data_IF_464463541431
#
_entry.id   IF_464463541431
#
_cell.length_a   1.000
_cell.length_b   1.000
_cell.length_c   1.000
_cell.angle_alpha   90.00
_cell.angle_beta   90.00
_cell.angle_gamma   90.00
#
_symmetry.space_group_name_H-M   'P 1'
#
loop_
_entity.id
_entity.type
_entity.pdbx_description
1 polymer ?
#
# COMPACT_ATOMS: atom_id res chain seq x y z
N UNK A 1 -1.66 -32.53 21.82
CA UNK A 1 -2.52 -31.88 22.18
C UNK A 1 -1.76 -30.66 21.25
N UNK A 2 -1.76 -30.73 19.95
CA UNK A 2 -1.22 -29.79 18.88
C UNK A 2 -2.35 -28.29 19.20
N UNK A 3 -1.60 -27.15 19.20
CA UNK A 3 -2.43 -25.69 19.31
C UNK A 3 -2.80 -25.85 18.18
N UNK A 4 -4.25 -25.96 17.34
CA UNK A 4 -5.02 -25.25 16.53
C UNK A 4 -5.02 -23.80 16.53
N UNK A 5 -3.85 -23.32 15.51
CA UNK A 5 -3.97 -21.97 15.49
C UNK A 5 -5.22 -21.48 14.73
N UNK A 6 -5.66 -20.53 15.12
CA UNK A 6 -7.10 -19.71 15.00
C UNK A 6 -6.61 -19.22 13.99
N UNK A 7 -7.25 -19.47 12.56
CA UNK A 7 -6.89 -18.71 11.53
C UNK A 7 -8.15 -20.20 10.49
N UNK A 8 -8.22 -18.81 9.29
CA UNK A 8 -9.41 -19.36 8.19
C UNK A 8 -8.78 -20.59 7.52
N UNK A 9 -9.19 -22.16 7.35
CA UNK A 9 -8.78 -23.32 6.84
C UNK A 9 -9.56 -23.93 5.47
N UNK A 10 -8.67 -24.68 4.73
CA UNK A 10 -8.88 -25.26 4.10
C UNK A 10 -9.66 -26.74 4.38
N UNK A 11 -10.29 -27.37 4.04
CA UNK A 11 -10.46 -28.72 3.39
C UNK A 11 -9.37 -29.20 2.04
N UNK A 12 -8.89 -29.85 2.52
CA UNK A 12 -8.34 -30.85 1.34
C UNK A 12 -8.79 -32.68 0.85
N UNK A 13 -9.24 -32.39 0.04
CA UNK A 13 -9.43 -34.34 -0.44
C UNK A 13 -8.38 -34.71 -1.39
N UNK A 14 -6.80 -35.14 -1.44
CA UNK A 14 -5.98 -35.65 -2.13
C UNK A 14 -6.35 -36.97 -2.25
N UNK A 15 -6.65 -37.41 -3.93
CA UNK A 15 -6.65 -38.36 -4.64
C UNK A 15 -5.14 -38.86 -5.58
N UNK A 16 -4.44 -39.45 -4.92
CA UNK A 16 -3.20 -40.54 -5.22
C UNK A 16 -3.11 -41.34 -6.19
N UNK A 17 -2.02 -41.37 -7.18
CA UNK A 17 -1.60 -42.74 -7.32
C UNK A 17 0.02 -43.12 -7.32
N UNK A 18 0.41 -44.31 -7.09
CA UNK A 18 2.34 -44.64 -7.03
C UNK A 18 2.32 -45.64 -7.52
N UNK A 19 3.33 -45.72 -8.08
CA UNK A 19 3.89 -46.61 -8.57
C UNK A 19 5.58 -47.24 -8.44
N UNK A 20 6.17 -48.28 -8.41
CA UNK A 20 7.40 -48.92 -7.96
C UNK A 20 8.26 -48.37 -10.02
N UNK A 21 9.20 -48.23 -9.61
CA UNK A 21 10.73 -48.22 -10.73
C UNK A 21 11.21 -49.02 -10.53
N UNK A 22 11.16 -50.06 -11.58
CA UNK A 22 11.81 -51.26 -11.58
C UNK A 22 13.52 -51.59 -11.44
N UNK A 23 14.18 -50.08 -11.63
CA UNK A 23 15.19 -50.22 -11.71
C UNK A 23 15.47 -50.52 -9.65
N UNK A 24 15.25 -50.41 -8.67
CA UNK A 24 15.63 -50.06 -7.78
C UNK A 24 15.50 -51.20 -6.35
N UNK A 25 16.35 -51.06 -5.68
CA UNK A 25 15.78 -52.72 -4.83
C UNK A 25 14.89 -52.14 -3.49
N UNK A 26 14.31 -53.19 -3.54
CA UNK A 26 13.00 -53.04 -1.86
C UNK A 26 13.69 -52.94 -0.89
N UNK A 27 13.93 -51.43 -0.64
CA UNK A 27 13.80 -51.09 0.82
C UNK A 27 13.26 -51.60 1.46
N UNK A 28 12.71 -51.89 2.93
CA UNK A 28 11.64 -52.23 3.82
C UNK A 28 10.67 -51.13 4.15
N UNK A 29 10.30 -50.00 2.71
CA UNK A 29 9.59 -49.10 3.48
C UNK A 29 8.32 -49.25 2.83
N UNK A 30 7.00 -49.01 3.28
CA UNK A 30 5.91 -49.44 3.04
C UNK A 30 5.26 -47.70 2.07
N UNK A 31 5.49 -48.25 0.62
CA UNK A 31 5.77 -47.35 -0.49
C UNK A 31 4.47 -46.54 -0.21
N UNK A 32 3.23 -47.09 0.26
CA UNK A 32 1.76 -46.40 0.08
C UNK A 32 1.98 -45.18 1.04
N UNK A 33 2.91 -45.54 2.50
CA UNK A 33 2.70 -44.34 3.46
C UNK A 33 3.12 -43.37 2.99
N UNK A 34 4.76 -43.78 2.21
CA UNK A 34 5.20 -42.62 2.16
C UNK A 34 5.09 -41.89 0.77
N UNK A 35 4.10 -42.42 0.06
CA UNK A 35 3.41 -41.76 -1.26
C UNK A 35 2.68 -40.77 -0.84
N UNK A 36 1.49 -41.34 0.57
CA UNK A 36 0.65 -40.47 1.27
C UNK A 36 1.29 -39.40 1.63
N UNK A 37 1.96 -39.59 2.26
CA UNK A 37 3.25 -38.44 3.34
C UNK A 37 3.88 -37.75 2.26
N UNK A 38 3.96 -37.89 1.10
CA UNK A 38 4.81 -36.90 0.21
C UNK A 38 3.94 -35.89 -0.58
N UNK A 39 2.53 -36.34 -0.90
CA UNK A 39 1.43 -35.66 -1.14
C UNK A 39 0.87 -34.76 -0.18
N UNK A 40 0.63 -35.23 0.71
CA UNK A 40 0.45 -34.49 2.26
C UNK A 40 0.80 -32.97 1.88
N UNK A 41 2.31 -33.25 2.48
CA UNK A 41 3.55 -32.50 2.74
C UNK A 41 3.55 -31.80 1.79
N UNK A 42 3.82 -31.77 0.46
CA UNK A 42 3.22 -30.83 -0.81
C UNK A 42 2.47 -29.66 -1.31
N UNK A 43 1.09 -30.75 -1.04
CA UNK A 43 0.10 -30.23 -1.19
C UNK A 43 -0.06 -28.70 0.14
N UNK A 44 0.25 -29.45 0.88
CA UNK A 44 0.50 -28.41 2.52
C UNK A 44 1.24 -27.21 2.05
N UNK A 45 2.45 -27.52 1.99
CA UNK A 45 3.58 -26.28 1.70
C UNK A 45 2.66 -25.52 0.21
N UNK A 46 2.22 -25.88 -0.37
CA UNK A 46 1.45 -24.90 -1.42
C UNK A 46 0.32 -24.18 -1.00
N UNK A 47 -0.39 -24.74 -0.32
CA UNK A 47 -1.60 -24.20 0.17
C UNK A 47 -1.52 -23.06 1.15
N UNK A 48 -0.55 -23.23 2.10
CA UNK A 48 0.18 -22.15 2.83
C UNK A 48 0.67 -20.77 2.47
N UNK A 49 0.69 -20.74 1.18
CA UNK A 49 0.82 -19.27 0.55
C UNK A 49 -0.60 -18.74 -0.02
N UNK A 50 -1.50 -19.77 0.02
CA UNK A 50 -2.66 -19.24 -0.43
C UNK A 50 -4.02 -18.78 0.38
N UNK A 51 -4.36 -17.89 0.07
CA UNK A 51 -5.66 -17.63 0.89
C UNK A 51 -6.55 -18.49 0.67
N UNK A 52 -7.72 -18.28 1.73
CA UNK A 52 -8.82 -19.39 1.59
C UNK A 52 -9.77 -18.49 0.60
N UNK A 53 -9.79 -17.49 0.51
CA UNK A 53 -10.98 -16.77 -0.49
C UNK A 53 -10.66 -16.83 -2.15
N UNK A 54 -9.36 -17.38 -2.53
CA UNK A 54 -8.99 -17.44 -3.34
C UNK A 54 -8.80 -19.27 -3.68
N UNK A 55 -9.98 -19.75 -3.22
CA UNK A 55 -9.52 -21.65 -3.58
C UNK A 55 -9.40 -21.61 -5.02
N UNK A 56 -10.10 -21.55 -6.15
CA UNK A 56 -9.64 -21.96 -8.01
C UNK A 56 -8.37 -21.85 -8.12
N UNK A 57 -7.85 -20.72 -7.45
CA UNK A 57 -6.60 -20.69 -7.88
C UNK A 57 -4.86 -21.53 -7.13
N UNK A 58 -5.48 -22.01 -5.68
CA UNK A 58 -5.31 -22.74 -4.80
C UNK A 58 -4.90 -24.04 -4.99
N UNK A 59 -6.52 -24.38 -5.93
CA UNK A 59 -6.33 -25.77 -6.21
C UNK A 59 -5.76 -25.81 -7.37
N UNK A 60 -6.21 -24.93 -8.27
CA UNK A 60 -5.34 -25.11 -10.27
C UNK A 60 -3.84 -25.04 -8.98
N UNK A 61 -3.00 -24.29 -8.83
CA UNK A 61 -1.80 -24.23 -8.51
C UNK A 61 -1.28 -25.62 -7.54
N UNK A 62 -1.65 -26.31 -6.50
CA UNK A 62 -1.98 -27.23 -6.25
C UNK A 62 -2.12 -28.36 -7.24
N UNK A 63 -3.43 -28.89 -7.67
CA UNK A 63 -3.43 -29.53 -9.03
C UNK A 63 -2.18 -29.43 -9.74
N UNK A 64 -1.41 -28.39 -10.38
CA UNK A 64 -0.52 -28.39 -11.46
C UNK A 64 1.15 -28.70 -10.62
N UNK A 65 1.23 -29.04 -9.64
CA UNK A 65 2.39 -28.76 -8.64
C UNK A 65 2.41 -30.89 -8.44
N UNK A 66 1.27 -31.27 -8.34
CA UNK A 66 1.31 -32.57 -8.18
C UNK A 66 0.46 -33.49 -9.06
N UNK A 67 -0.10 -33.50 -10.02
CA UNK A 67 -0.17 -33.49 -11.05
C UNK A 67 0.05 -34.04 -12.07
N UNK A 68 1.55 -33.96 -12.05
CA UNK A 68 2.68 -34.89 -13.10
C UNK A 68 3.41 -35.93 -12.00
N UNK A 69 3.98 -37.03 -12.32
CA UNK A 69 4.72 -37.94 -11.37
C UNK A 69 5.73 -37.65 -11.37
N UNK A 70 6.06 -37.22 -10.01
CA UNK A 70 7.00 -37.06 -9.15
C UNK A 70 8.46 -37.42 -8.47
N UNK A 71 9.50 -38.05 -8.15
CA UNK A 71 9.90 -39.33 -7.48
C UNK A 71 10.44 -38.82 -6.18
N UNK A 72 9.53 -38.64 -5.22
CA UNK A 72 10.00 -38.53 -3.94
C UNK A 72 11.28 -39.12 -3.06
N UNK A 73 11.82 -40.49 -4.09
CA UNK A 73 12.68 -41.23 -3.46
C UNK A 73 13.03 -42.50 -4.51
N UNK A 74 14.10 -42.51 -4.46
CA UNK A 74 14.51 -43.84 -5.79
C UNK A 74 13.50 -44.43 -5.65
N UNK A 75 12.94 -45.03 -6.73
CA UNK A 75 12.06 -46.29 -7.04
C UNK A 75 10.86 -45.99 -6.57
N UNK A 76 10.47 -45.19 -6.50
CA UNK A 76 8.44 -44.60 -6.09
C UNK A 76 8.61 -43.23 -6.81
N UNK A 77 7.51 -43.32 -7.94
CA UNK A 77 6.55 -42.41 -8.36
C UNK A 77 5.25 -42.33 -7.92
N UNK A 78 5.08 -40.76 -8.05
CA UNK A 78 4.05 -40.52 -7.23
C UNK A 78 3.31 -39.45 -7.44
N UNK A 79 2.23 -39.79 -7.93
CA UNK A 79 1.28 -38.10 -8.57
C UNK A 79 -0.73 -38.49 -8.14
N UNK A 80 -1.20 -36.62 -7.94
CA UNK A 80 -2.04 -36.69 -7.41
C UNK A 80 -3.00 -35.68 -8.17
N UNK A 81 -4.51 -35.82 -7.46
CA UNK A 81 -5.17 -34.26 -7.94
C UNK A 81 -5.76 -34.11 -6.10
N UNK A 82 -6.12 -32.72 -6.18
CA UNK A 82 -6.54 -32.59 -5.18
C UNK A 82 -8.13 -31.53 -5.63
N UNK A 83 -9.07 -31.58 -4.40
CA UNK A 83 -10.10 -31.19 -4.21
C UNK A 83 -9.92 -30.21 -2.84
N UNK A 84 -10.11 -28.64 -3.38
CA UNK A 84 -10.31 -27.79 -2.17
C UNK A 84 -12.05 -27.78 -1.56
N UNK A 85 -11.54 -27.56 -0.64
CA UNK A 85 -13.37 -27.02 0.18
C UNK A 85 -13.37 -26.23 1.11
N UNK A 86 -14.01 -25.15 1.46
CA UNK A 86 -13.84 -24.41 2.53
C UNK A 86 -14.93 -23.98 2.92
N UNK A 87 -15.19 -23.83 4.53
CA UNK A 87 -16.61 -23.50 5.45
C UNK A 87 -16.99 -22.01 5.32
N UNK A 88 -17.79 -21.69 5.19
CA UNK A 88 -18.35 -20.31 5.17
C UNK A 88 -18.08 -19.58 6.35
N UNK A 89 -17.71 -20.30 7.18
CA UNK A 89 -17.04 -19.77 8.65
C UNK A 89 -15.69 -19.40 8.54
N UNK A 90 -15.46 -19.95 7.59
CA UNK A 90 -13.70 -19.86 7.35
C UNK A 90 -13.40 -18.91 6.21
N UNK A 91 -14.63 -18.83 5.45
CA UNK A 91 -14.29 -17.36 4.35
C UNK A 91 -14.81 -16.22 4.85
N UNK A 92 -16.23 -16.27 6.26
CA UNK A 92 -16.04 -14.26 6.96
C UNK A 92 -15.08 -14.08 7.05
N UNK A 93 -14.36 -15.49 8.47
CA UNK A 93 -13.22 -15.30 8.97
C UNK A 93 -11.68 -14.51 7.84
N UNK A 94 -11.47 -15.22 7.00
CA UNK A 94 -10.51 -14.62 6.24
C UNK A 94 -10.80 -13.15 5.88
N UNK A 95 -12.31 -13.29 5.27
CA UNK A 95 -13.09 -11.42 4.96
C UNK A 95 -12.25 -10.68 6.16
N UNK A 96 -12.77 -11.09 7.28
CA UNK A 96 -12.88 -9.89 8.20
C UNK A 96 -11.12 -9.76 8.90
N UNK A 97 -10.24 -10.82 8.46
CA UNK A 97 -8.68 -10.41 8.67
C UNK A 97 -8.11 -9.98 7.67
N UNK A 98 -8.73 -9.37 6.14
CA UNK A 98 -8.10 -8.90 5.05
C UNK A 98 -8.86 -7.45 5.59
N UNK A 99 -10.04 -7.46 6.24
CA UNK A 99 -10.57 -6.17 5.87
C UNK A 99 -9.72 -5.35 7.21
N UNK A 100 -9.61 -6.06 8.19
CA UNK A 100 -8.97 -5.38 9.42
C UNK A 100 -7.31 -5.01 9.08
N UNK A 101 -6.83 -5.58 8.41
CA UNK A 101 -5.59 -5.52 7.76
C UNK A 101 -5.61 -4.54 7.18
N UNK A 102 -6.03 -4.35 6.15
CA UNK A 102 -6.93 -3.03 4.77
C UNK A 102 -7.15 -1.87 6.08
N UNK A 103 -7.33 -1.68 7.11
CA UNK A 103 -7.65 -1.00 8.19
C UNK A 103 -6.78 -0.51 8.81
N UNK A 104 -5.91 -1.49 9.02
CA UNK A 104 -4.63 -1.24 10.01
C UNK A 104 -3.34 -0.22 9.25
N UNK A 105 -3.44 -0.78 7.60
CA UNK A 105 -2.60 0.01 6.66
C UNK A 105 -2.74 0.89 6.39
N UNK A 106 -4.19 1.44 5.85
CA UNK A 106 -4.70 2.49 5.73
C UNK A 106 -4.18 3.34 7.22
N UNK A 107 -4.49 2.86 8.49
CA UNK A 107 -3.90 3.74 9.79
C UNK A 107 -2.70 4.27 9.64
N UNK A 108 -1.54 3.09 9.35
CA UNK A 108 -0.75 3.52 9.20
C UNK A 108 -0.30 4.33 8.56
N UNK A 109 -0.48 4.27 7.37
CA UNK A 109 -0.20 5.09 6.16
C UNK A 109 -0.74 6.45 6.45
N UNK A 110 -1.73 6.75 6.83
CA UNK A 110 -2.02 7.98 7.46
C UNK A 110 -1.13 8.52 8.71
N UNK A 111 -0.83 8.01 9.80
CA UNK A 111 0.27 8.30 10.69
C UNK A 111 1.78 8.07 9.98
N UNK A 112 1.91 7.60 8.92
CA UNK A 112 3.45 7.68 8.70
C UNK A 112 3.22 9.46 7.41
N UNK A 113 2.44 9.72 6.90
CA UNK A 113 1.91 11.00 5.71
C UNK A 113 2.13 11.88 7.10
N UNK A 114 1.41 11.96 8.22
CA UNK A 114 1.26 12.61 9.06
C UNK A 114 2.54 13.09 10.08
N UNK A 115 3.68 12.14 10.29
CA UNK A 115 5.34 12.19 10.65
C UNK A 115 5.72 12.57 9.59
N UNK A 116 5.65 12.24 8.42
CA UNK A 116 6.28 13.37 7.30
C UNK A 116 5.87 14.61 7.78
N UNK A 117 4.52 15.12 7.33
CA UNK A 117 4.52 16.41 7.34
C UNK A 117 4.69 17.08 8.56
N UNK A 118 5.00 16.69 9.44
CA UNK A 118 5.13 16.85 10.94
C UNK A 118 6.54 16.98 10.88
N UNK A 119 7.49 16.17 10.12
CA UNK A 119 8.99 15.99 10.41
C UNK A 119 9.20 17.67 8.72
N UNK A 120 8.56 17.51 8.28
CA UNK A 120 8.48 18.62 6.70
C UNK A 120 8.70 20.34 7.56
N UNK A 121 7.70 20.25 8.77
CA UNK A 121 7.10 21.51 9.40
C UNK A 121 8.05 21.88 10.28
N UNK A 122 8.93 20.74 11.21
CA UNK A 122 9.66 20.79 11.90
C UNK A 122 11.14 21.33 11.29
N UNK A 123 11.34 20.67 10.10
CA UNK A 123 12.56 21.15 9.80
C UNK A 123 12.77 22.50 9.16
N UNK A 124 11.49 23.08 8.85
CA UNK A 124 11.41 24.51 8.57
C UNK A 124 11.60 25.98 9.56
N UNK A 125 12.31 26.07 9.71
CA UNK A 125 12.68 26.97 11.25
C UNK A 125 11.61 27.83 11.71
N UNK A 126 11.17 28.58 10.47
CA UNK A 126 9.66 29.45 10.76
C UNK A 126 8.66 28.69 11.45
N UNK A 127 8.32 27.42 10.70
CA UNK A 127 7.29 26.63 10.71
C UNK A 127 6.97 25.85 12.21
N UNK A 128 8.57 25.88 12.34
CA UNK A 128 8.73 25.19 13.80
C UNK A 128 8.19 25.57 14.71
N UNK A 129 8.49 27.31 14.39
CA UNK A 129 8.20 28.59 15.88
C UNK A 129 6.83 28.49 15.82
N UNK A 130 6.04 28.41 15.01
CA UNK A 130 4.52 28.79 14.42
C UNK A 130 3.99 27.51 14.94
N UNK A 131 4.16 26.50 14.78
CA UNK A 131 3.59 25.06 15.03
C UNK A 131 3.79 24.80 16.45
N UNK A 132 4.64 25.10 16.95
CA UNK A 132 5.21 25.42 18.88
C UNK A 132 4.22 26.16 19.31
N UNK A 133 3.87 27.39 18.85
CA UNK A 133 3.11 28.34 19.79
C UNK A 133 1.57 27.94 19.37
N UNK A 134 1.51 27.01 18.61
CA UNK A 134 -0.22 26.29 18.09
C UNK A 134 -0.58 25.62 18.98
N UNK A 135 0.24 24.84 19.41
CA UNK A 135 0.28 23.56 19.71
C UNK A 135 0.50 23.19 21.17
N UNK A 136 1.39 24.35 21.67
CA UNK A 136 1.25 24.49 23.13
C UNK A 136 1.34 26.35 23.21
N UNK A 137 -0.02 26.83 23.57
CA UNK A 137 0.38 28.16 23.70
C UNK A 137 0.62 28.71 25.13
N UNK A 138 0.36 27.98 25.90
CA UNK A 138 0.83 27.96 27.38
C UNK A 138 2.41 28.14 27.54
N UNK A 139 3.01 26.98 26.91
CA UNK A 139 4.73 27.53 26.98
C UNK A 139 5.65 28.34 25.86
N UNK A 140 4.64 29.15 25.84
CA UNK A 140 5.36 30.19 25.19
C UNK A 140 7.40 31.00 25.65
N UNK A 141 7.20 30.92 26.76
CA UNK A 141 8.63 31.24 27.88
C UNK A 141 9.54 29.89 27.21
N UNK A 142 9.38 28.50 26.69
CA UNK A 142 10.17 27.87 26.13
C UNK A 142 10.97 27.75 24.85
N UNK A 143 10.25 28.38 24.33
CA UNK A 143 10.58 28.69 22.96
C UNK A 143 12.16 28.91 22.30
N UNK A 144 12.64 29.71 23.05
CA UNK A 144 14.10 30.14 23.12
C UNK A 144 15.03 29.19 23.20
N UNK A 145 14.77 27.70 24.48
CA UNK A 145 15.25 26.97 24.53
C UNK A 145 15.43 25.71 23.63
N UNK A 146 13.64 25.56 22.77
CA UNK A 146 13.30 24.73 22.12
C UNK A 146 14.57 25.07 20.60
N UNK A 147 14.83 26.25 20.29
CA UNK A 147 15.32 27.29 19.29
C UNK A 147 16.64 26.53 19.47
N UNK A 148 17.09 26.56 20.56
CA UNK A 148 18.62 26.24 21.05
C UNK A 148 18.89 24.44 20.64
N UNK A 149 18.45 23.67 21.41
CA UNK A 149 17.76 22.39 20.92
C UNK A 149 18.07 21.88 19.78
N UNK A 150 16.95 22.35 19.40
CA UNK A 150 16.94 22.25 17.62
C UNK A 150 17.89 22.96 16.42
N UNK A 151 18.93 23.54 17.16
CA UNK A 151 19.54 24.32 16.17
C UNK A 151 20.52 23.26 15.07
N UNK A 152 20.96 21.95 15.58
CA UNK A 152 21.89 21.27 15.16
C UNK A 152 20.90 20.06 13.79
N UNK A 153 19.56 20.57 13.62
CA UNK A 153 18.89 19.53 12.80
C UNK A 153 18.98 20.22 11.27
N UNK A 154 19.47 18.76 10.88
CA UNK A 154 19.72 19.50 9.33
C UNK A 154 18.26 19.78 8.53
N UNK A 155 18.57 21.02 8.00
CA UNK A 155 17.45 21.13 7.31
C UNK A 155 17.42 20.50 5.85
N UNK A 156 15.87 20.00 5.55
CA UNK A 156 16.09 18.96 4.02
C UNK A 156 16.21 20.19 2.84
N UNK A 157 16.15 21.18 3.09
CA UNK A 157 16.67 22.17 2.14
C UNK A 157 18.16 22.67 2.09
N UNK A 158 19.31 22.13 2.55
CA UNK A 158 19.94 22.83 2.23
C UNK A 158 20.96 21.51 1.52
N UNK A 159 20.49 20.85 1.15
CA UNK A 159 20.55 19.38 -0.24
C UNK A 159 19.98 20.45 -1.79
N UNK A 160 19.00 20.84 -1.84
CA UNK A 160 18.53 21.17 -3.01
C UNK A 160 18.56 22.82 -3.24
N UNK A 161 19.39 23.84 -2.59
CA UNK A 161 20.03 25.18 -2.85
C UNK A 161 20.32 25.86 -4.40
N UNK A 162 20.38 24.87 -5.03
CA UNK A 162 20.35 25.39 -6.55
C UNK A 162 19.10 25.80 -7.61
N UNK A 163 18.22 25.66 -6.71
CA UNK A 163 17.04 25.50 -7.82
C UNK A 163 16.30 27.22 -7.31
N UNK A 164 16.04 28.29 -8.30
CA UNK A 164 15.49 29.64 -7.84
C UNK A 164 14.63 29.21 -6.96
N UNK A 165 14.87 30.29 -6.02
CA UNK A 165 13.89 30.52 -4.52
C UNK A 165 12.45 31.05 -5.08
N UNK A 166 12.54 32.00 -5.85
CA UNK A 166 11.22 32.72 -6.48
C UNK A 166 10.10 31.97 -7.57
N UNK A 167 10.73 30.59 -8.02
CA UNK A 167 10.24 29.59 -8.57
C UNK A 167 9.39 28.25 -7.22
N UNK A 168 10.09 28.63 -5.96
CA UNK A 168 9.83 27.22 -5.24
C UNK A 168 8.64 27.96 -4.28
N UNK A 169 8.96 29.53 -4.00
CA UNK A 169 7.93 30.22 -3.14
C UNK A 169 6.36 30.86 -4.39
N UNK A 170 6.45 30.88 -5.53
CA UNK A 170 5.15 30.98 -6.39
C UNK A 170 4.28 29.31 -6.60
N UNK A 171 5.24 28.54 -6.47
CA UNK A 171 5.17 26.99 -6.51
C UNK A 171 3.98 26.46 -5.22
N UNK A 172 5.00 27.13 -3.85
CA UNK A 172 4.02 26.88 -2.65
C UNK A 172 2.62 27.47 -2.76
N UNK A 173 2.58 29.01 -2.48
CA UNK A 173 2.06 29.95 -2.43
C UNK A 173 0.68 28.94 -3.75
N UNK A 174 1.06 28.94 -4.85
CA UNK A 174 -0.13 28.21 -5.70
C UNK A 174 -0.54 27.13 -5.27
N UNK A 175 0.03 26.04 -4.73
CA UNK A 175 -0.31 24.67 -4.25
C UNK A 175 -0.88 24.72 -2.88
N UNK A 176 -0.71 25.68 -2.42
CA UNK A 176 -1.58 25.81 -0.73
C UNK A 176 -2.97 26.77 -1.35
N UNK A 177 -3.02 27.88 -2.27
CA UNK A 177 -4.03 28.57 -2.92
C UNK A 177 -5.11 27.52 -3.10
N UNK A 178 -4.55 26.46 -3.89
CA UNK A 178 -5.50 25.58 -4.73
C UNK A 178 -6.28 24.59 -3.80
N UNK A 179 -5.01 24.57 -2.74
CA UNK A 179 -6.44 23.55 -1.55
C UNK A 179 -7.49 24.49 -0.52
N UNK A 180 -6.98 25.26 -0.71
CA UNK A 180 -8.11 26.37 0.14
C UNK A 180 -9.32 26.85 -0.86
N UNK A 181 -9.41 26.98 -2.15
CA UNK A 181 -10.49 27.55 -3.02
C UNK A 181 -11.06 26.47 -3.00
N UNK A 182 -12.30 25.73 -2.63
CA UNK A 182 -13.08 24.74 -2.65
C UNK A 182 -14.76 25.57 -3.22
N UNK A 183 -14.47 26.84 -3.21
CA UNK A 183 -16.01 26.89 -4.03
C UNK A 183 -15.72 28.06 -5.34
N UNK A 184 -16.54 27.91 -6.22
CA UNK A 184 -16.52 28.06 -7.71
C UNK A 184 -16.52 29.48 -7.79
N UNK A 185 -17.28 29.86 -7.06
CA UNK A 185 -17.63 31.36 -7.04
C UNK A 185 -16.07 32.45 -6.82
N UNK A 186 -15.27 31.79 -5.82
CA UNK A 186 -14.06 32.24 -5.33
C UNK A 186 -13.03 32.07 -6.40
N UNK A 187 -12.76 31.18 -7.35
CA UNK A 187 -11.87 30.56 -7.92
C UNK A 187 -12.10 32.08 -8.62
N UNK A 188 -13.52 32.22 -9.75
CA UNK A 188 -13.30 33.38 -10.76
C UNK A 188 -12.72 34.69 -10.54
N UNK A 189 -13.61 35.54 -9.08
CA UNK A 189 -13.06 36.02 -8.46
C UNK A 189 -11.27 36.74 -8.43
N UNK A 190 -10.96 35.58 -7.52
CA UNK A 190 -9.26 35.40 -7.68
C UNK A 190 -8.60 35.31 -9.51
N UNK A 191 -8.97 34.49 -10.22
CA UNK A 191 -8.58 34.48 -11.33
C UNK A 191 -8.57 36.07 -12.41
N UNK A 192 -9.85 36.79 -11.87
CA UNK A 192 -9.65 38.08 -12.34
C UNK A 192 -9.04 39.36 -11.39
N UNK A 193 -8.31 39.14 -10.02
CA UNK A 193 -8.08 39.64 -9.38
C UNK A 193 -6.29 39.24 -10.07
N UNK A 194 -5.56 38.14 -10.15
CA UNK A 194 -4.75 37.76 -10.64
C UNK A 194 -4.21 38.11 -12.17
N UNK A 195 -5.15 37.88 -12.86
CA UNK A 195 -5.13 38.92 -14.54
C UNK A 195 -4.35 40.34 -14.40
N UNK A 196 -5.56 40.75 -13.79
CA UNK A 196 -5.15 42.15 -13.29
C UNK A 196 -4.25 42.61 -12.68
N UNK A 197 -3.38 41.62 -11.97
CA UNK A 197 -2.35 41.98 -11.05
C UNK A 197 -0.85 41.95 -12.22
N UNK A 198 -1.34 40.87 -12.74
CA UNK A 198 -0.18 40.11 -13.78
C UNK A 198 -0.17 41.35 -14.82
N UNK A 199 -1.34 41.84 -15.55
CA UNK A 199 -1.26 42.95 -16.20
C UNK A 199 -0.65 44.20 -15.69
N UNK A 200 -0.79 44.28 -15.05
CA UNK A 200 -0.15 45.73 -13.87
C UNK A 200 1.36 45.89 -13.81
N UNK A 201 1.73 44.43 -14.06
CA UNK A 201 3.48 43.99 -13.68
C UNK A 201 4.05 43.88 -15.10
N UNK A 202 3.20 44.06 -16.01
CA UNK A 202 3.53 44.25 -17.41
C UNK A 202 4.36 42.30 -17.79
N UNK A 203 3.39 41.58 -17.22
CA UNK A 203 4.01 40.26 -18.01
C UNK A 203 3.15 39.61 -18.81
N UNK A 204 2.86 39.88 -19.99
CA UNK A 204 2.20 40.04 -21.09
C UNK A 204 1.35 38.18 -21.40
N UNK A 205 2.41 37.55 -21.49
CA UNK A 205 2.36 36.22 -22.15
C UNK A 205 2.01 35.34 -20.75
N UNK A 206 2.09 35.69 -19.45
CA UNK A 206 1.72 34.69 -18.27
C UNK A 206 -0.18 35.49 -18.44
N UNK A 207 -0.48 36.34 -18.38
CA UNK A 207 -1.76 36.90 -18.66
C UNK A 207 -2.42 36.43 -19.83
N UNK A 208 -1.90 36.01 -20.92
CA UNK A 208 -2.62 35.18 -21.80
C UNK A 208 -2.82 33.47 -21.43
N UNK A 209 -2.15 33.10 -20.67
CA UNK A 209 -1.78 31.56 -20.22
C UNK A 209 -3.09 31.93 -19.11
N UNK A 210 -3.19 32.77 -17.97
CA UNK A 210 -4.34 32.91 -17.07
C UNK A 210 -5.90 33.23 -17.75
N UNK A 211 -5.84 34.39 -19.10
CA UNK A 211 -7.24 34.24 -19.83
C UNK A 211 -7.35 32.97 -20.43
N UNK A 212 -6.58 31.72 -20.89
CA UNK A 212 -7.30 31.02 -21.27
C UNK A 212 -7.53 29.66 -20.70
N UNK A 213 -7.07 29.86 -19.00
CA UNK A 213 -7.91 28.91 -18.19
C UNK A 213 -9.47 30.18 -17.80
N UNK A 214 -9.10 30.77 -17.88
CA UNK A 214 -10.63 30.97 -18.03
C UNK A 214 -11.80 31.57 -18.56
N UNK A 215 -11.48 30.69 -20.02
CA UNK A 215 -12.19 30.60 -21.23
C UNK A 215 -12.04 29.36 -21.78
N UNK A 216 -12.07 27.45 -20.45
CA UNK A 216 -12.21 26.77 -20.60
C UNK A 216 -13.84 26.68 -19.98
N UNK A 217 -14.42 26.05 -21.20
CA UNK A 217 -16.01 25.77 -20.23
C UNK A 217 -16.16 24.86 -19.76
N UNK A 218 -16.83 24.63 -18.49
CA UNK A 218 -17.24 24.12 -17.87
C UNK A 218 -17.95 22.44 -18.32
N UNK A 219 -17.71 21.54 -18.15
CA UNK A 219 -17.91 20.30 -18.94
C UNK A 219 -19.85 20.72 -18.61
N UNK A 220 -19.55 20.09 -19.77
CA UNK A 220 -21.74 20.24 -19.64
C UNK A 220 -21.73 18.89 -18.74
N UNK A 221 -22.71 19.06 -17.85
CA UNK A 221 -23.44 18.25 -17.27
C UNK A 221 -25.09 17.70 -17.98
N UNK A 222 -24.59 17.15 -18.89
CA UNK A 222 -25.82 16.69 -19.15
C UNK A 222 -27.18 15.48 -18.52
N UNK A 223 -27.94 15.62 -17.88
CA UNK A 223 -28.87 14.44 -17.33
C UNK A 223 -29.65 14.11 -18.76
N UNK A 224 -29.98 12.19 -18.52
CA UNK A 224 -30.72 11.53 -18.88
C UNK A 224 -30.13 11.10 -20.17
#
# INVERSE_FOLDING_TARGET
MASTHTGALFSVRITGAWRRTPASTPAHHEPAAMARNHLRQQTAAILRKHCVLNLPAAEDATNTAIGTWSCPMEGLEVTGTVHLDTTAHDCALAQEHIRRRQAQDLAHEAELRRLTHLQTLLADRDLRRMWWIAQFPDRFSECDALKEALQDLPSPHDAEAEEDDIRRDIRRFTDQLLSDLHAPQQRDLFLTALIQTLRALGHDELTAAAAAFQSQPAPRSEPT
#
